data_IF_560858802865
#
_entry.id   IF_560858802865
#
_cell.length_a   1.000
_cell.length_b   1.000
_cell.length_c   1.000
_cell.angle_alpha   90.00
_cell.angle_beta   90.00
_cell.angle_gamma   90.00
#
_symmetry.space_group_name_H-M   'P 1'
#
loop_
_entity.id
_entity.type
_entity.pdbx_description
1 polymer ?
#
# COMPACT_ATOMS: atom_id res chain seq x y z
N UNK A 1 -12.08 -8.52 -11.20
CA UNK A 1 -10.92 -9.79 -11.11
C UNK A 1 -11.96 -10.00 -9.29
N UNK A 2 -12.71 -11.48 -9.12
CA UNK A 2 -13.19 -11.85 -8.73
C UNK A 2 -12.47 -12.48 -7.61
N UNK A 3 -12.62 -13.01 -6.22
CA UNK A 3 -12.31 -13.46 -5.22
C UNK A 3 -11.45 -14.76 -5.67
N UNK A 4 -10.30 -14.67 -5.45
CA UNK A 4 -9.03 -15.39 -5.40
C UNK A 4 -8.11 -15.26 -6.48
N UNK A 5 -8.69 -14.63 -8.02
CA UNK A 5 -7.76 -14.36 -9.04
C UNK A 5 -6.71 -13.51 -8.81
N UNK A 6 -5.62 -13.65 -9.31
CA UNK A 6 -4.40 -13.24 -9.52
C UNK A 6 -3.43 -12.79 -10.64
N UNK A 7 -3.66 -11.21 -10.72
CA UNK A 7 -2.46 -11.14 -12.14
C UNK A 7 -1.38 -10.31 -11.43
N UNK A 8 -0.36 -11.06 -12.04
CA UNK A 8 1.12 -10.53 -12.12
C UNK A 8 1.55 -10.06 -13.55
N UNK A 9 1.86 -8.78 -13.55
CA UNK A 9 2.82 -8.52 -15.18
C UNK A 9 3.76 -7.62 -14.68
N UNK A 10 4.73 -7.76 -15.28
CA UNK A 10 5.51 -6.79 -15.33
C UNK A 10 6.54 -6.76 -16.59
N UNK A 11 6.60 -5.25 -17.40
CA UNK A 11 7.19 -4.81 -18.56
C UNK A 11 8.69 -5.37 -18.62
N UNK A 12 9.38 -5.80 -19.36
CA UNK A 12 10.85 -5.40 -19.39
C UNK A 12 11.43 -4.28 -20.14
N UNK A 13 11.12 -3.83 -20.75
CA UNK A 13 10.96 -2.62 -22.11
C UNK A 13 9.95 -1.27 -21.78
N UNK A 14 9.89 -0.33 -21.62
CA UNK A 14 9.30 0.68 -21.73
C UNK A 14 9.01 1.16 -23.41
N UNK A 15 8.43 1.43 -24.18
CA UNK A 15 8.43 1.36 -25.67
C UNK A 15 6.88 2.24 -25.66
N UNK A 16 6.78 3.35 -24.55
CA UNK A 16 6.06 4.87 -24.96
C UNK A 16 4.41 4.06 -25.12
N UNK A 17 3.79 3.00 -24.03
CA UNK A 17 2.87 2.32 -23.98
C UNK A 17 2.32 1.81 -22.86
N UNK A 18 1.48 1.91 -22.36
CA UNK A 18 0.74 1.17 -21.27
C UNK A 18 0.83 0.08 -21.16
N UNK A 19 0.82 -0.51 -19.54
CA UNK A 19 1.23 -2.29 -19.32
C UNK A 19 -0.76 -2.80 -19.52
N UNK A 20 -1.36 -2.17 -19.43
CA UNK A 20 -2.66 -2.32 -19.91
C UNK A 20 -3.38 -0.94 -19.73
N UNK A 21 -4.44 -1.12 -21.18
CA UNK A 21 -4.94 -0.37 -21.93
C UNK A 21 -6.68 -0.89 -21.04
N UNK A 22 -7.56 -0.23 -20.54
CA UNK A 22 -8.80 -0.63 -20.45
C UNK A 22 -10.24 0.53 -21.61
N UNK A 23 -10.60 -0.34 -21.87
CA UNK A 23 -11.71 0.97 -22.29
C UNK A 23 -13.36 0.63 -21.48
N UNK A 24 -13.19 0.31 -20.57
CA UNK A 24 -13.99 0.13 -19.28
C UNK A 24 -13.62 0.15 -18.00
N UNK A 25 -14.37 0.05 -16.63
CA UNK A 25 -14.20 -0.54 -15.41
C UNK A 25 -13.19 -1.22 -15.10
N UNK A 26 -12.12 -0.88 -14.31
CA UNK A 26 -11.08 -2.16 -13.67
C UNK A 26 -11.18 -2.32 -12.45
N UNK A 27 -12.13 -3.59 -11.75
CA UNK A 27 -12.40 -3.97 -10.52
C UNK A 27 -11.40 -5.26 -9.78
N UNK A 28 -10.97 -4.75 -8.82
CA UNK A 28 -10.39 -5.82 -7.97
C UNK A 28 -11.28 -6.41 -6.50
N UNK A 29 -11.69 -6.94 -6.51
CA UNK A 29 -12.63 -7.59 -5.48
C UNK A 29 -11.66 -8.17 -4.00
N UNK A 30 -12.52 -8.37 -3.09
CA UNK A 30 -11.88 -9.37 -2.02
C UNK A 30 -11.31 -10.19 -2.29
N UNK A 31 -10.04 -10.73 -1.78
CA UNK A 31 -9.79 -11.88 -1.84
C UNK A 31 -8.63 -11.61 -2.95
N UNK A 32 -8.69 -10.97 -3.93
CA UNK A 32 -7.89 -10.89 -5.18
C UNK A 32 -6.91 -9.97 -5.24
N UNK A 33 -5.69 -10.28 -5.80
CA UNK A 33 -4.53 -9.83 -6.19
C UNK A 33 -3.81 -9.42 -7.49
N UNK A 34 -3.53 -7.93 -7.48
CA UNK A 34 -3.13 -7.37 -8.80
C UNK A 34 -1.29 -6.75 -8.33
N UNK A 35 -0.73 -7.64 -9.14
CA UNK A 35 0.78 -6.98 -9.15
C UNK A 35 1.01 -6.35 -10.41
N UNK A 36 1.44 -5.20 -11.11
CA UNK A 36 1.36 -4.39 -12.18
C UNK A 36 2.62 -3.67 -11.72
N UNK A 37 4.09 -3.98 -12.64
CA UNK A 37 4.90 -3.42 -13.07
C UNK A 37 6.05 -2.49 -14.17
N UNK A 38 6.03 -1.10 -14.08
CA UNK A 38 6.74 -1.41 -15.09
C UNK A 38 8.36 -0.54 -14.14
N UNK A 39 9.25 -1.49 -14.09
CA UNK A 39 10.77 -1.02 -13.88
C UNK A 39 11.37 -0.64 -14.05
N UNK A 40 11.07 -0.46 -15.57
CA UNK A 40 12.36 0.39 -16.72
C UNK A 40 11.63 1.92 -16.59
N UNK A 41 12.26 3.17 -16.58
CA UNK A 41 11.84 4.38 -16.32
C UNK A 41 11.81 4.95 -17.73
N UNK A 42 10.66 5.44 -17.86
CA UNK A 42 9.99 5.94 -18.51
C UNK A 42 8.83 6.68 -18.52
N UNK A 43 7.78 7.25 -19.43
CA UNK A 43 6.93 8.33 -19.21
C UNK A 43 5.76 7.71 -19.35
N UNK A 44 5.46 6.71 -19.47
CA UNK A 44 4.24 5.82 -19.88
C UNK A 44 3.37 5.28 -18.93
N UNK A 45 2.44 5.63 -18.85
CA UNK A 45 1.30 5.14 -17.88
C UNK A 45 1.16 4.16 -17.66
N UNK A 46 0.96 3.52 -16.31
CA UNK A 46 0.80 1.73 -15.57
C UNK A 46 -0.39 1.38 -16.29
N UNK A 47 -1.67 2.22 -15.90
CA UNK A 47 -2.89 1.38 -16.62
C UNK A 47 -3.31 3.12 -17.47
N UNK A 48 -3.90 3.09 -18.50
CA UNK A 48 -4.45 3.56 -19.31
C UNK A 48 -6.08 3.24 -19.70
N UNK A 49 -6.93 4.47 -19.58
CA UNK A 49 -8.50 4.33 -19.40
C UNK A 49 -8.44 5.58 -20.86
N UNK A 50 -9.22 4.86 -21.82
CA UNK A 50 -9.86 5.46 -23.23
C UNK A 50 -10.50 6.16 -23.06
N UNK A 51 -11.67 6.14 -22.22
CA UNK A 51 -12.76 6.74 -21.66
C UNK A 51 -12.94 6.88 -20.29
N UNK A 52 -13.85 7.82 -20.33
CA UNK A 52 -14.64 8.39 -18.84
C UNK A 52 -14.67 6.51 -18.22
N UNK A 53 -13.73 6.53 -16.87
CA UNK A 53 -13.56 5.47 -16.15
C UNK A 53 -14.09 5.07 -14.84
N UNK A 54 -14.10 4.18 -14.10
CA UNK A 54 -14.03 3.53 -12.66
C UNK A 54 -12.92 2.63 -12.42
N UNK A 55 -12.56 2.90 -11.20
CA UNK A 55 -11.27 2.07 -10.69
C UNK A 55 -11.88 1.59 -9.88
N UNK A 56 -12.05 0.37 -9.19
CA UNK A 56 -12.55 -0.13 -7.86
C UNK A 56 -11.44 -0.96 -7.51
N UNK A 57 -10.86 -0.91 -6.19
CA UNK A 57 -10.38 -2.01 -5.31
C UNK A 57 -10.60 -1.49 -3.68
N UNK A 58 -11.47 -2.83 -4.08
CA UNK A 58 -12.35 -3.19 -2.95
C UNK A 58 -12.12 -3.98 -1.46
N UNK A 59 -11.21 -3.91 -0.57
CA UNK A 59 -10.45 -5.42 0.22
C UNK A 59 -9.72 -6.19 -0.47
N UNK A 60 -8.84 -5.90 -1.39
CA UNK A 60 -7.99 -6.43 -2.53
C UNK A 60 -7.50 -7.54 -1.36
N UNK A 61 -6.64 -8.51 -1.51
CA UNK A 61 -5.69 -9.60 -1.23
C UNK A 61 -4.42 -8.37 -0.90
N UNK A 62 -4.00 -8.17 -2.25
CA UNK A 62 -2.98 -6.88 -2.53
C UNK A 62 -2.70 -6.66 -3.72
N UNK A 63 -2.61 -5.24 -3.53
CA UNK A 63 -2.84 -4.35 -5.21
C UNK A 63 -1.22 -3.98 -5.07
N UNK A 64 -0.77 -3.89 -5.80
CA UNK A 64 0.71 -3.33 -6.02
C UNK A 64 0.96 -2.99 -7.31
N UNK A 65 1.34 -1.52 -7.64
CA UNK A 65 1.30 -0.92 -8.77
C UNK A 65 2.28 -0.01 -8.81
N UNK A 66 3.35 -0.17 -9.87
CA UNK A 66 4.61 0.54 -9.60
C UNK A 66 5.03 0.62 -11.02
N UNK A 67 5.43 2.07 -11.19
CA UNK A 67 5.65 2.59 -12.22
C UNK A 67 6.98 3.78 -12.01
N UNK A 68 7.92 3.16 -13.26
CA UNK A 68 9.21 4.00 -12.49
C UNK A 68 9.21 4.72 -13.97
N UNK A 69 9.40 6.41 -13.39
CA UNK A 69 9.05 7.79 -14.26
C UNK A 69 7.72 8.20 -14.89
N UNK A 70 6.81 7.66 -14.62
CA UNK A 70 5.40 7.72 -15.69
C UNK A 70 4.34 7.71 -13.96
N UNK A 71 3.00 7.30 -14.66
CA UNK A 71 1.94 7.77 -13.78
C UNK A 71 1.25 6.26 -13.55
N UNK A 72 0.83 6.08 -12.51
CA UNK A 72 0.03 4.48 -12.33
C UNK A 72 -1.32 5.07 -13.00
N UNK A 73 -1.98 5.67 -12.93
CA UNK A 73 -3.25 5.93 -13.85
C UNK A 73 -3.37 7.34 -14.57
N UNK A 74 -3.61 7.07 -15.86
CA UNK A 74 -4.07 8.06 -16.74
C UNK A 74 -5.81 7.87 -17.43
N UNK A 75 -5.92 8.82 -17.68
CA UNK A 75 -7.41 9.21 -18.36
C UNK A 75 -7.59 9.96 -19.49
N UNK A 76 -7.83 9.33 -20.21
CA UNK A 76 -7.99 10.13 -21.54
C UNK A 76 -9.48 10.89 -22.07
N UNK A 77 -10.36 10.66 -21.01
CA UNK A 77 -11.61 11.09 -20.82
C UNK A 77 -12.16 11.34 -19.37
N UNK A 78 -13.19 12.38 -19.32
CA UNK A 78 -13.98 12.28 -17.72
C UNK A 78 -13.97 14.04 -17.64
N UNK A 79 -15.02 14.39 -17.79
CA UNK A 79 -15.78 15.64 -17.77
C UNK A 79 -16.19 16.09 -16.03
N UNK A 80 -15.93 17.44 -15.67
CA UNK A 80 -17.05 17.60 -14.48
C UNK A 80 -18.40 16.86 -14.01
N UNK A 81 -18.88 17.01 -15.49
CA UNK A 81 -20.34 16.46 -15.21
C UNK A 81 -20.24 14.97 -15.12
N UNK A 82 -19.51 13.79 -15.77
CA UNK A 82 -19.25 12.64 -15.46
C UNK A 82 -17.59 12.40 -15.41
N UNK A 83 -17.03 12.80 -13.99
CA UNK A 83 -16.04 12.76 -13.79
C UNK A 83 -15.67 10.68 -13.51
N UNK A 84 -14.37 10.75 -13.77
CA UNK A 84 -13.57 9.43 -13.40
C UNK A 84 -13.32 9.31 -11.88
N UNK A 85 -13.67 7.94 -11.86
CA UNK A 85 -13.45 7.06 -9.91
C UNK A 85 -12.79 6.21 -9.61
N UNK A 86 -11.50 7.36 -8.87
CA UNK A 86 -10.78 5.95 -8.16
C UNK A 86 -11.55 5.46 -6.65
N UNK A 87 -11.96 4.56 -6.35
CA UNK A 87 -12.78 4.06 -5.40
C UNK A 87 -11.22 3.06 -4.53
N UNK A 88 -10.75 2.99 -3.26
CA UNK A 88 -9.75 2.57 -3.01
C UNK A 88 -10.41 1.98 -1.27
N UNK A 89 -10.67 0.74 -1.13
CA UNK A 89 -10.84 0.18 0.36
C UNK A 89 -9.77 -0.99 0.52
N UNK A 90 -8.86 -0.46 1.48
CA UNK A 90 -8.36 -1.57 2.46
C UNK A 90 -8.21 -1.14 3.67
N UNK A 91 -7.57 -2.70 4.46
CA UNK A 91 -6.99 -1.81 5.53
C UNK A 91 -5.85 -0.76 5.83
N UNK A 92 -4.84 -0.98 4.58
CA UNK A 92 -4.03 -0.30 4.22
C UNK A 92 -4.09 0.13 2.84
N UNK A 93 -3.63 1.60 2.69
CA UNK A 93 -3.57 2.08 1.40
C UNK A 93 -2.14 2.97 1.18
N UNK A 94 -1.09 2.84 0.81
CA UNK A 94 0.07 3.59 0.54
C UNK A 94 0.25 4.09 -0.34
N UNK A 95 0.88 5.30 -0.86
CA UNK A 95 0.79 6.37 -2.01
C UNK A 95 2.58 6.79 -2.00
N UNK A 96 2.87 7.12 -3.28
CA UNK A 96 4.27 7.19 -3.41
C UNK A 96 4.28 8.16 -4.81
N UNK A 97 4.16 9.52 -4.73
CA UNK A 97 4.92 10.30 -6.03
C UNK A 97 6.35 9.95 -7.23
N UNK A 98 6.93 9.19 -6.90
CA UNK A 98 8.16 8.71 -7.34
C UNK A 98 8.52 7.27 -6.82
N UNK A 99 8.94 6.48 -7.94
CA UNK A 99 9.08 4.88 -7.58
C UNK A 99 10.48 4.91 -7.24
N UNK A 100 11.18 4.38 -6.42
CA UNK A 100 12.61 3.86 -6.00
C UNK A 100 13.21 3.52 -6.77
N UNK A 101 14.61 3.51 -7.45
CA UNK A 101 15.18 2.97 -8.02
C UNK A 101 16.83 2.12 -7.28
N UNK A 102 17.18 1.29 -7.44
CA UNK A 102 16.39 0.12 -8.40
C UNK A 102 15.12 -0.61 -7.73
N UNK A 103 14.34 -1.48 -8.99
CA UNK A 103 13.13 -1.88 -8.54
C UNK A 103 13.66 -2.98 -7.24
N UNK A 104 14.47 -3.58 -7.15
CA UNK A 104 14.94 -4.28 -6.51
C UNK A 104 15.30 -3.97 -5.24
N UNK A 105 15.34 -2.46 -4.77
CA UNK A 105 15.05 -1.68 -3.38
C UNK A 105 13.85 -0.94 -2.86
N UNK A 106 12.68 -1.13 -3.50
CA UNK A 106 11.46 -0.44 -4.14
C UNK A 106 10.67 -1.41 -2.73
N UNK A 107 9.64 -0.63 -1.89
CA UNK A 107 8.99 -0.88 -1.14
C UNK A 107 9.34 -1.57 0.04
N UNK A 108 11.36 -1.64 0.09
CA UNK A 108 11.48 -1.54 1.83
C UNK A 108 11.48 -0.58 2.98
N UNK A 109 11.96 -1.21 4.09
CA UNK A 109 11.28 0.11 5.52
C UNK A 109 12.09 1.22 5.06
N UNK A 110 13.15 1.73 4.11
CA UNK A 110 13.99 2.82 3.61
C UNK A 110 13.26 3.54 2.46
N UNK A 111 12.38 2.70 1.97
CA UNK A 111 10.65 3.30 0.99
C UNK A 111 9.71 3.76 1.50
N UNK A 112 9.47 4.72 2.65
CA UNK A 112 8.52 4.81 3.08
C UNK A 112 7.27 6.04 1.91
N UNK A 113 6.30 5.17 2.14
CA UNK A 113 5.52 5.94 1.60
C UNK A 113 5.21 7.40 1.80
N UNK A 114 4.79 8.79 0.85
CA UNK A 114 4.65 9.99 0.75
C UNK A 114 3.03 9.77 1.64
N UNK A 115 2.09 9.23 1.70
CA UNK A 115 0.75 8.89 2.55
C UNK A 115 0.94 7.75 2.63
N UNK A 116 0.41 7.61 3.95
CA UNK A 116 -0.14 6.17 3.98
C UNK A 116 -1.58 6.26 5.26
N UNK A 117 -2.76 5.43 4.45
CA UNK A 117 -4.17 5.07 5.03
C UNK A 117 -4.22 4.46 5.27
N UNK A 118 -4.55 4.60 7.18
CA UNK A 118 -5.45 3.37 7.58
C UNK A 118 -6.46 3.77 8.95
N UNK A 119 -7.02 2.83 8.95
CA UNK A 119 -7.71 2.74 10.77
C UNK A 119 -7.30 2.55 11.83
N UNK A 120 -7.16 2.99 12.89
CA UNK A 120 -6.87 2.77 14.38
C UNK A 120 -7.29 1.41 14.62
N UNK A 121 -8.18 1.03 14.06
CA UNK A 121 -9.49 -0.20 14.89
C UNK A 121 -9.37 -1.13 13.98
N UNK A 122 -8.47 -1.20 12.72
CA UNK A 122 -7.90 -2.41 11.84
C UNK A 122 -9.15 -2.47 10.71
N UNK A 123 -10.33 -1.55 10.97
CA UNK A 123 -11.59 -1.62 9.66
C UNK A 123 -10.59 -0.86 8.40
N UNK A 124 -11.48 -1.16 7.07
CA UNK A 124 -10.88 -0.45 6.20
C UNK A 124 -10.98 1.08 5.95
N UNK A 125 -9.76 1.75 5.64
CA UNK A 125 -10.05 2.95 5.08
C UNK A 125 -10.36 3.08 3.40
N UNK A 126 -11.80 3.45 3.61
CA UNK A 126 -12.18 3.94 2.14
C UNK A 126 -11.78 5.90 1.91
N UNK A 127 -11.17 5.59 0.20
CA UNK A 127 -10.92 6.82 -0.10
C UNK A 127 -11.43 7.19 -1.76
N UNK A 128 -12.35 8.25 -1.76
CA UNK A 128 -12.82 8.12 -3.17
C UNK A 128 -12.13 9.41 -3.40
N UNK A 129 -11.55 9.68 -4.71
CA UNK A 129 -11.47 10.47 -5.59
C UNK A 129 -11.81 10.83 -7.38
N UNK A 130 -12.58 11.66 -7.29
CA UNK A 130 -13.39 12.20 -9.22
C UNK A 130 -12.18 12.86 -9.36
N UNK A 131 -12.30 12.99 -10.81
CA UNK A 131 -11.19 13.10 -11.52
C UNK A 131 -11.76 13.66 -13.21
N UNK A 132 -10.85 14.88 -13.36
CA UNK A 132 -11.22 14.54 -14.72
C UNK A 132 -9.82 14.10 -15.48
N UNK A 133 -9.36 14.24 -16.60
CA UNK A 133 -7.98 13.95 -17.53
C UNK A 133 -6.98 15.14 -16.89
N UNK A 134 -7.79 15.94 -16.31
CA UNK A 134 -6.40 16.85 -16.06
C UNK A 134 -6.56 17.21 -14.44
N UNK A 135 -7.58 17.54 -13.73
CA UNK A 135 -7.55 17.83 -12.37
C UNK A 135 -8.77 17.11 -11.37
N UNK A 136 -8.37 16.77 -10.29
CA UNK A 136 -9.37 16.41 -8.69
C UNK A 136 -10.45 17.30 -9.23
N UNK A 137 -11.53 16.45 -8.83
CA UNK A 137 -12.53 17.30 -8.68
C UNK A 137 -13.36 17.41 -7.22
N UNK A 138 -13.36 16.02 -6.65
CA UNK A 138 -13.69 15.77 -5.15
C UNK A 138 -12.59 14.66 -4.56
N UNK A 139 -12.14 14.69 -3.43
CA UNK A 139 -11.72 13.65 -2.77
C UNK A 139 -12.38 13.39 -1.31
N UNK A 140 -12.66 12.28 -0.91
CA UNK A 140 -13.68 12.10 -0.32
C UNK A 140 -12.70 10.69 0.96
N UNK A 141 -13.27 10.67 2.06
CA UNK A 141 -13.20 9.20 2.83
C UNK A 141 -14.24 9.21 4.25
N UNK A 142 -13.50 7.93 4.70
CA UNK A 142 -14.03 7.77 5.72
C UNK A 142 -13.21 7.79 6.99
N UNK A 143 -12.10 8.52 6.77
CA UNK A 143 -10.89 8.70 7.84
C UNK A 143 -11.15 9.51 8.76
N UNK A 144 -10.89 9.87 9.66
CA UNK A 144 -10.89 10.60 10.77
C UNK A 144 -10.23 10.78 11.48
N UNK A 145 -9.89 12.48 12.28
CA UNK A 145 -9.02 12.57 13.19
C UNK A 145 -8.45 11.34 14.31
N UNK A 146 -6.97 11.47 14.13
CA UNK A 146 -6.16 10.27 14.68
C UNK A 146 -5.97 9.04 13.99
N UNK A 147 -6.63 9.23 12.56
CA UNK A 147 -6.21 8.18 11.63
C UNK A 147 -5.08 8.40 10.73
N UNK A 148 -4.02 7.94 10.83
CA UNK A 148 -3.11 8.05 9.26
C UNK A 148 -3.29 8.56 8.25
N UNK A 149 -3.21 9.51 8.12
CA UNK A 149 -3.37 10.16 6.33
C UNK A 149 -4.76 10.86 6.35
N UNK A 150 -5.67 11.11 7.50
CA UNK A 150 -6.57 11.81 8.05
C UNK A 150 -5.22 13.64 7.74
N UNK A 151 -5.79 14.80 7.64
CA UNK A 151 -7.49 14.85 6.42
C UNK A 151 -6.76 14.46 5.41
N UNK A 152 -8.37 13.77 4.39
CA UNK A 152 -7.81 13.73 3.22
C UNK A 152 -7.83 15.11 2.45
N UNK A 153 -6.74 15.76 1.79
CA UNK A 153 -7.17 17.00 1.55
C UNK A 153 -7.46 17.16 -0.09
N UNK A 154 -7.96 18.12 -0.80
CA UNK A 154 -7.93 18.78 -2.12
C UNK A 154 -6.77 18.35 -2.94
N UNK A 155 -5.36 18.12 -1.92
CA UNK A 155 -3.61 18.28 -2.27
C UNK A 155 -3.76 16.82 -2.89
N UNK A 156 -4.62 16.19 -2.25
CA UNK A 156 -4.41 14.34 -2.68
C UNK A 156 -4.95 14.50 -4.15
N UNK A 157 -3.78 13.91 -5.03
CA UNK A 157 -4.11 13.23 -6.48
C UNK A 157 -3.30 12.15 -6.97
N UNK A 158 -4.46 10.98 -6.81
CA UNK A 158 -3.83 9.61 -7.18
C UNK A 158 -3.88 9.44 -8.31
N UNK A 159 -4.11 10.52 -9.56
CA UNK A 159 -3.21 10.74 -10.69
C UNK A 159 -1.88 10.86 -10.68
N UNK A 160 -1.30 11.55 -9.73
CA UNK A 160 -0.25 11.93 -9.67
C UNK A 160 0.88 10.76 -9.11
N UNK A 161 -0.09 9.71 -8.51
CA UNK A 161 0.87 8.54 -8.24
C UNK A 161 1.92 7.67 -9.19
N UNK A 162 3.04 7.30 -9.06
CA UNK A 162 3.82 6.56 -9.46
C UNK A 162 3.76 5.17 -8.56
N UNK A 163 3.78 4.91 -7.41
CA UNK A 163 3.37 4.21 -6.92
C UNK A 163 2.17 3.87 -5.77
N UNK A 164 1.33 2.98 -5.93
CA UNK A 164 0.27 2.73 -5.22
C UNK A 164 -0.12 0.97 -5.06
N UNK A 165 -0.24 1.11 -3.38
CA UNK A 165 -0.77 0.05 -2.60
C UNK A 165 -1.50 -0.39 -2.05
N UNK A 166 -2.31 -1.72 -1.85
CA UNK A 166 -3.21 -2.05 -1.07
C UNK A 166 -2.73 -3.13 -0.43
N UNK A 167 -3.23 -3.36 0.70
CA UNK A 167 -3.63 -4.73 1.47
C UNK A 167 -4.49 -4.85 2.23
N UNK A 168 -5.11 -6.10 2.73
CA UNK A 168 -5.48 -6.64 3.71
C UNK A 168 -4.31 -6.58 5.06
N UNK A 169 -4.08 -5.92 6.19
CA UNK A 169 -3.27 -5.79 6.99
C UNK A 169 -3.25 -7.24 7.79
N UNK A 170 -2.89 -8.18 7.69
CA UNK A 170 -2.40 -9.54 7.97
C UNK A 170 -1.21 -9.08 9.43
N UNK A 171 -1.35 -8.22 9.82
CA UNK A 171 -0.16 -8.13 10.82
C UNK A 171 -1.36 -8.27 12.36
N UNK A 172 -0.58 -9.28 13.21
CA UNK A 172 -1.19 -8.92 14.59
C UNK A 172 0.13 -9.43 15.20
N UNK A 173 0.47 -8.79 16.46
CA UNK A 173 1.19 -8.70 17.31
C UNK A 173 0.73 -9.22 18.23
N UNK A 174 1.36 -10.23 19.43
CA UNK A 174 0.82 -10.68 21.04
C UNK A 174 0.93 -9.52 21.82
N UNK A 175 0.94 -9.77 22.91
CA UNK A 175 0.74 -8.69 23.88
C UNK A 175 2.30 -8.19 24.30
N UNK A 176 2.46 -7.19 24.08
CA UNK A 176 4.16 -7.13 24.83
C UNK A 176 3.78 -6.34 25.92
N UNK A 177 4.82 -6.87 27.69
CA UNK A 177 4.88 -6.51 28.45
C UNK A 177 5.92 -5.55 28.75
N UNK A 178 6.17 -5.44 29.89
CA UNK A 178 7.50 -4.68 30.02
C UNK A 178 8.56 -5.61 30.79
N UNK A 179 8.46 -6.59 30.29
CA UNK A 179 9.27 -7.74 30.88
C UNK A 179 9.61 -9.00 29.87
N UNK A 180 8.93 -8.63 28.37
CA UNK A 180 9.22 -9.36 27.39
C UNK A 180 10.32 -9.39 26.40
N UNK A 181 11.16 -10.58 26.73
CA UNK A 181 12.24 -10.59 26.18
C UNK A 181 11.82 -10.24 24.67
N UNK A 182 10.96 -10.64 24.14
CA UNK A 182 10.82 -10.79 22.26
C UNK A 182 9.26 -9.64 21.71
N UNK A 183 9.28 -9.28 20.58
CA UNK A 183 8.02 -8.95 20.49
C UNK A 183 8.01 -10.16 19.47
N UNK A 184 6.57 -10.74 19.69
CA UNK A 184 6.06 -12.01 19.02
C UNK A 184 4.64 -11.88 18.15
N UNK A 185 4.43 -12.57 17.23
CA UNK A 185 2.70 -12.20 16.39
C UNK A 185 3.25 -13.35 15.13
N UNK A 186 2.13 -13.03 14.46
CA UNK A 186 1.98 -13.45 12.86
C UNK A 186 2.09 -12.09 11.67
N UNK A 187 2.20 -12.61 10.96
CA UNK A 187 2.28 -11.37 9.54
C UNK A 187 2.14 -12.72 8.25
N UNK A 188 2.14 -11.92 7.42
CA UNK A 188 2.35 -12.81 5.64
C UNK A 188 3.88 -13.54 6.01
N UNK A 189 3.73 -15.19 5.34
CA UNK A 189 4.62 -15.65 5.25
C UNK A 189 6.14 -15.06 4.74
N UNK A 190 7.20 -15.41 4.83
CA UNK A 190 8.26 -14.71 5.04
C UNK A 190 8.38 -12.90 4.61
N UNK A 191 7.73 -12.72 5.30
CA UNK A 191 7.83 -11.20 5.33
C UNK A 191 8.50 -10.63 6.20
N UNK A 192 9.52 -10.05 5.82
CA UNK A 192 10.02 -8.66 6.76
C UNK A 192 9.26 -7.73 7.93
N UNK A 193 10.59 -8.24 9.05
CA UNK A 193 9.26 -7.68 10.29
C UNK A 193 10.65 -6.75 10.79
N UNK A 194 10.31 -5.52 11.48
CA UNK A 194 10.88 -4.42 12.19
C UNK A 194 10.14 -4.08 12.86
N UNK A 195 10.94 -4.24 14.70
CA UNK A 195 10.29 -3.79 15.64
C UNK A 195 11.17 -2.28 15.84
N UNK A 196 10.81 -1.07 15.92
CA UNK A 196 11.08 0.46 16.51
C UNK A 196 10.27 0.91 17.70
N UNK A 197 11.22 1.20 18.56
CA UNK A 197 10.72 1.98 19.58
C UNK A 197 11.49 3.18 19.74
N UNK A 198 11.41 4.24 20.94
CA UNK A 198 12.45 4.84 21.19
C UNK A 198 13.87 4.79 21.61
N UNK A 199 14.10 3.53 21.52
CA UNK A 199 15.58 2.73 22.37
C UNK A 199 16.30 1.94 21.59
N UNK A 200 15.10 0.95 20.86
CA UNK A 200 15.68 0.12 19.69
C UNK A 200 15.11 0.22 18.27
N UNK A 201 15.68 -0.44 17.34
CA UNK A 201 15.32 -1.22 15.73
C UNK A 201 15.92 -2.45 15.85
N UNK A 202 14.91 -3.15 15.78
CA UNK A 202 15.49 -4.65 15.12
C UNK A 202 14.51 -5.23 14.06
N UNK A 203 15.24 -6.07 13.39
CA UNK A 203 14.96 -6.80 12.14
C UNK A 203 14.59 -7.95 11.64
N UNK A 204 13.84 -8.92 11.52
CA UNK A 204 13.76 -10.03 11.25
C UNK A 204 13.06 -10.46 9.80
N UNK A 205 13.19 -12.04 9.45
CA UNK A 205 11.77 -12.24 9.00
C UNK A 205 10.88 -13.12 10.02
N UNK A 206 9.50 -13.14 9.31
CA UNK A 206 8.63 -14.21 9.34
C UNK A 206 8.78 -15.41 9.54
N UNK A 207 8.80 -16.54 10.04
CA UNK A 207 8.97 -17.83 8.89
C UNK A 207 8.09 -18.45 8.04
N UNK A 208 8.01 -19.13 7.39
CA UNK A 208 7.16 -19.59 6.37
C UNK A 208 5.78 -20.22 6.62
N UNK A 209 5.49 -19.75 8.12
CA UNK A 209 4.01 -20.04 8.03
C UNK A 209 3.78 -18.35 8.49
N UNK A 210 4.46 -17.69 8.90
CA UNK A 210 4.11 -16.06 9.01
C UNK A 210 4.22 -16.16 10.73
N UNK A 211 4.55 -16.46 11.08
CA UNK A 211 5.28 -16.26 12.91
C UNK A 211 6.78 -15.56 12.53
N UNK A 212 6.57 -14.40 13.42
CA UNK A 212 7.82 -14.21 13.80
C UNK A 212 8.59 -13.35 15.56
N UNK A 213 9.04 -13.56 15.63
CA UNK A 213 9.69 -13.19 16.80
C UNK A 213 10.78 -12.64 17.04
N UNK A 214 11.22 -11.04 17.72
CA UNK A 214 11.99 -10.35 17.46
C UNK A 214 12.91 -10.07 18.45
N UNK A 215 14.26 -10.82 19.28
CA UNK A 215 14.55 -10.64 20.71
C UNK A 215 14.80 -9.19 20.70
N UNK A 216 14.57 -8.47 21.92
CA UNK A 216 14.62 -7.36 21.99
C UNK A 216 16.08 -7.46 23.09
N UNK A 217 16.69 -6.37 22.74
CA UNK A 217 17.72 -5.67 23.42
C UNK A 217 17.71 -4.90 25.02
N UNK A 218 16.88 -4.24 24.63
CA UNK A 218 16.31 -3.47 26.06
C UNK A 218 15.03 -3.31 26.09
N UNK A 219 14.70 -3.17 27.12
CA UNK A 219 13.09 -3.34 27.89
C UNK A 219 12.16 -2.54 26.67
N UNK A 220 11.34 -3.42 26.66
CA UNK A 220 10.19 -2.80 25.26
C UNK A 220 9.28 -1.30 25.51
N UNK A 221 9.06 -0.91 25.02
CA UNK A 221 8.19 0.80 24.96
C UNK A 221 7.08 0.46 23.51
N UNK A 222 6.40 1.70 24.20
CA UNK A 222 5.19 1.63 22.96
C UNK A 222 5.97 2.30 21.43
N UNK A 223 5.76 1.01 20.87
CA UNK A 223 6.47 1.23 19.77
C UNK A 223 5.71 1.02 18.26
N UNK A 224 6.59 0.89 17.12
CA UNK A 224 5.29 0.31 15.63
C UNK A 224 6.16 -0.99 15.63
N UNK A 225 5.46 -1.72 14.59
CA UNK A 225 5.72 -2.84 13.97
C UNK A 225 5.51 -2.66 12.56
N UNK A 226 6.55 -2.80 11.70
CA UNK A 226 6.84 -2.59 10.44
C UNK A 226 6.67 -4.17 9.96
N UNK A 227 6.05 -4.19 8.59
CA UNK A 227 6.00 -5.89 8.16
C UNK A 227 6.78 -5.09 6.52
N UNK A 228 7.04 -6.03 5.89
CA UNK A 228 7.34 -5.34 4.26
C UNK A 228 7.55 -6.92 3.78
N UNK A 229 7.06 -7.16 2.30
CA UNK A 229 6.76 -8.26 1.44
C UNK A 229 7.99 -8.37 0.71
N UNK A 230 8.78 -9.63 0.70
CA UNK A 230 9.83 -10.22 -0.03
C UNK A 230 9.61 -11.06 -0.99
N UNK A 231 8.85 -11.38 -1.69
CA UNK A 231 9.18 -12.65 -2.69
C UNK A 231 9.81 -11.88 -4.09
N UNK A 232 11.21 -11.86 -3.84
CA UNK A 232 12.26 -12.24 -4.93
C UNK A 232 12.40 -10.95 -6.17
N UNK A 233 11.99 -9.95 -6.03
CA UNK A 233 12.26 -8.46 -6.60
C UNK A 233 11.81 -7.64 -5.96
N UNK A 234 11.20 -7.15 -5.20
CA UNK A 234 10.42 -6.20 -3.97
C UNK A 234 9.35 -5.44 -5.39
N UNK A 235 8.61 -5.56 -4.35
CA UNK A 235 7.83 -4.43 -3.64
C UNK A 235 6.40 -4.48 -2.43
N UNK A 236 6.80 -3.61 -1.58
CA UNK A 236 5.86 -3.47 -0.41
C UNK A 236 5.62 -3.90 0.79
N UNK A 237 6.19 -3.32 1.73
CA UNK A 237 5.28 -3.02 2.74
C UNK A 237 5.55 -1.98 4.07
N UNK A 238 5.05 -1.06 4.00
CA UNK A 238 5.54 -0.70 5.84
C UNK A 238 4.21 -0.17 6.39
N UNK A 239 4.42 -1.45 7.12
CA UNK A 239 2.90 -1.72 8.48
C UNK A 239 3.25 -0.77 9.35
N UNK A 240 2.31 -0.13 10.38
CA UNK A 240 2.67 -0.07 11.39
C UNK A 240 1.61 -0.09 12.60
N UNK A 241 1.62 -1.00 13.27
CA UNK A 241 0.55 -1.35 14.48
C UNK A 241 1.35 -0.72 15.65
N UNK A 242 0.57 -0.21 16.17
CA UNK A 242 1.28 0.93 17.81
C UNK A 242 0.45 0.22 18.67
N UNK A 243 1.35 -0.58 19.31
CA UNK A 243 0.90 -1.42 20.66
C UNK A 243 0.61 -0.65 22.08
N UNK A 244 -0.72 -0.93 22.90
CA UNK A 244 -0.50 -0.31 24.31
C UNK A 244 0.47 -0.92 25.10
N UNK A 245 1.16 -0.38 25.95
CA UNK A 245 2.00 -1.21 26.79
C UNK A 245 0.95 -1.55 28.02
N UNK A 246 1.16 -2.60 28.13
CA UNK A 246 0.57 -3.46 29.55
C UNK A 246 1.52 -3.46 30.62
N UNK A 247 1.53 -2.43 31.57
CA UNK A 247 1.83 -2.63 33.02
C UNK A 247 1.53 -4.04 33.86
N UNK A 248 2.30 -4.94 34.02
CA UNK A 248 1.59 -5.62 35.06
C UNK A 248 1.47 -4.39 36.18
N UNK A 249 0.63 -4.74 37.07
CA UNK A 249 0.53 -4.50 38.49
C UNK A 249 1.00 -5.12 39.55
#
# INVERSE_FOLDING_TARGET
MEDGALLYATATANNGVPLLKCSGALSVRQGASLFLNLPTRGSSPLLYFSTAANVEFNSPKTVVLYSNGGKVFSFAGGTAASPNAINLAAKQINYWTAAKTPFTSAGGFDDAPLLSFRKADGEAAAITQKTTSSAVVSPSSNLAEGNPGYPVSASLDFTQAAVLSQSELDVKVDDVSDLSAYVTGTTAPNAAVEYSDSAQSISDAADGIGAFSLPLTVKPAPGVIRVGWEESKSVLLAFGAVFPRKTRF
#
